data_IF_701228669096
#
_entry.id   IF_701228669096
#
_cell.length_a   1.000
_cell.length_b   1.000
_cell.length_c   1.000
_cell.angle_alpha   90.00
_cell.angle_beta   90.00
_cell.angle_gamma   90.00
#
_symmetry.space_group_name_H-M   'P 1'
#
loop_
_entity.id
_entity.type
_entity.pdbx_description
1 polymer ?
#
# COMPACT_ATOMS: atom_id res chain seq x y z
N UNK A 1 18.66 -6.20 -2.25
CA UNK A 1 17.76 -5.75 -1.50
C UNK A 1 16.74 -5.36 -3.14
N UNK A 2 16.93 -4.62 -3.85
CA UNK A 2 15.84 -3.95 -4.47
C UNK A 2 15.04 -5.63 -5.72
N UNK A 3 16.02 -6.47 -6.19
CA UNK A 3 15.77 -7.68 -6.83
C UNK A 3 14.16 -8.45 -5.94
N UNK A 4 14.31 -8.26 -4.85
CA UNK A 4 13.15 -8.93 -4.13
C UNK A 4 11.99 -7.70 -4.28
N UNK A 5 12.07 -7.11 -4.28
CA UNK A 5 10.68 -6.10 -4.47
C UNK A 5 9.63 -6.42 -5.17
N UNK A 6 9.82 -7.15 -6.81
CA UNK A 6 9.06 -7.45 -7.39
C UNK A 6 7.96 -8.32 -6.77
N UNK A 7 8.92 -9.67 -6.44
CA UNK A 7 7.83 -10.60 -5.51
C UNK A 7 7.40 -10.09 -4.34
N UNK A 8 7.92 -9.94 -3.45
CA UNK A 8 7.29 -8.95 -2.65
C UNK A 8 5.67 -8.36 -2.78
N UNK A 9 6.24 -7.59 -3.62
CA UNK A 9 4.94 -6.46 -4.19
C UNK A 9 3.78 -7.61 -4.97
N UNK A 10 4.04 -8.51 -5.95
CA UNK A 10 3.12 -10.00 -5.98
C UNK A 10 2.60 -10.46 -4.92
N UNK A 11 3.42 -10.81 -3.91
CA UNK A 11 2.74 -11.52 -3.10
C UNK A 11 1.86 -11.32 -2.35
N UNK A 12 2.14 -9.66 -1.99
CA UNK A 12 1.53 -8.70 -1.18
C UNK A 12 0.41 -8.35 -1.97
N UNK A 13 0.09 -7.60 -3.00
CA UNK A 13 -0.65 -7.06 -3.75
C UNK A 13 -0.98 -7.52 -5.18
N UNK A 14 -0.95 -8.89 -5.54
CA UNK A 14 -0.88 -9.37 -6.92
C UNK A 14 -0.66 -8.43 -7.96
N UNK A 15 0.13 -7.29 -7.80
CA UNK A 15 0.77 -6.22 -8.56
C UNK A 15 1.87 -6.66 -8.88
N UNK A 16 2.50 -6.20 -10.34
CA UNK A 16 4.30 -6.17 -10.45
C UNK A 16 4.30 -5.00 -11.18
N UNK A 17 4.04 -3.70 -10.90
CA UNK A 17 4.48 -2.48 -11.04
C UNK A 17 6.10 -2.40 -11.87
N UNK A 18 6.32 -1.60 -12.86
CA UNK A 18 7.75 -1.87 -13.33
C UNK A 18 8.48 -0.89 -12.33
N UNK A 19 9.33 -1.34 -11.41
CA UNK A 19 10.23 -0.85 -10.60
C UNK A 19 11.71 0.07 -11.76
N UNK A 20 11.68 1.23 -11.53
CA UNK A 20 12.40 2.07 -12.25
C UNK A 20 13.77 2.70 -11.29
N UNK A 21 14.36 3.16 -11.77
CA UNK A 21 15.75 3.60 -11.30
C UNK A 21 15.67 5.36 -11.78
N UNK A 22 15.38 5.90 -10.01
CA UNK A 22 15.85 7.62 -10.25
C UNK A 22 17.37 7.52 -10.31
N UNK A 23 17.37 7.98 -11.20
CA UNK A 23 19.15 8.18 -12.33
C UNK A 23 19.67 9.41 -11.58
N UNK A 24 18.69 10.47 -11.74
CA UNK A 24 18.54 12.06 -11.50
C UNK A 24 19.05 12.36 -10.35
N UNK A 25 20.02 13.21 -9.84
CA UNK A 25 20.57 13.60 -8.61
C UNK A 25 18.96 14.15 -7.68
N UNK A 26 18.67 15.15 -8.74
CA UNK A 26 17.43 15.97 -7.80
C UNK A 26 16.45 15.91 -7.14
N UNK A 27 16.04 14.28 -7.47
CA UNK A 27 15.06 13.50 -7.22
C UNK A 27 15.10 12.35 -6.59
N UNK A 28 15.30 12.53 -5.67
CA UNK A 28 15.51 11.15 -4.06
C UNK A 28 14.58 10.61 -3.22
N UNK A 29 13.54 11.44 -4.14
CA UNK A 29 11.74 10.65 -3.19
C UNK A 29 11.35 9.34 -4.29
N UNK A 30 10.52 8.22 -3.56
CA UNK A 30 9.90 7.85 -4.58
C UNK A 30 8.69 8.48 -5.62
N UNK A 31 8.42 8.17 -6.25
CA UNK A 31 7.06 8.84 -6.88
C UNK A 31 6.28 7.32 -8.42
N UNK A 32 5.17 7.34 -7.82
CA UNK A 32 4.23 6.83 -9.06
C UNK A 32 4.42 7.48 -10.44
N UNK A 33 4.49 6.77 -11.75
CA UNK A 33 4.03 7.34 -13.69
C UNK A 33 3.57 6.30 -13.92
N UNK A 34 3.04 6.40 -15.13
CA UNK A 34 2.16 5.51 -16.00
C UNK A 34 3.23 4.17 -16.24
N UNK A 35 4.37 4.65 -16.32
CA UNK A 35 5.58 3.70 -16.67
C UNK A 35 5.52 3.04 -15.27
N UNK A 36 5.61 3.07 -14.39
CA UNK A 36 5.75 2.36 -13.12
C UNK A 36 6.25 2.94 -11.61
N UNK A 37 6.55 2.58 -10.81
CA UNK A 37 7.15 2.61 -9.81
C UNK A 37 8.42 3.18 -9.45
N UNK A 38 9.01 3.96 -9.63
CA UNK A 38 10.20 5.08 -9.50
C UNK A 38 11.04 4.81 -7.82
N UNK A 39 12.17 4.12 -7.54
CA UNK A 39 12.80 4.48 -6.91
C UNK A 39 14.45 4.87 -6.63
N UNK A 40 14.91 5.70 -6.00
CA UNK A 40 16.32 6.22 -5.94
C UNK A 40 16.95 5.26 -5.46
N UNK A 41 17.99 5.06 -6.35
CA UNK A 41 18.92 3.95 -6.15
C UNK A 41 20.08 3.50 -4.73
N UNK A 42 19.39 5.07 -3.83
CA UNK A 42 20.02 4.59 -2.19
C UNK A 42 18.38 5.74 -1.61
N UNK A 43 18.15 4.66 -0.03
CA UNK A 43 17.57 5.27 0.61
C UNK A 43 18.27 6.92 1.26
N UNK A 44 17.54 7.52 1.43
CA UNK A 44 17.72 8.92 2.43
C UNK A 44 18.53 8.61 3.65
N UNK A 45 20.06 9.58 2.87
CA UNK A 45 21.31 9.06 3.66
C UNK A 45 20.60 9.34 5.19
N UNK A 46 19.83 9.95 6.07
CA UNK A 46 18.94 10.45 6.83
C UNK A 46 18.24 9.02 8.04
N UNK A 47 17.98 8.22 6.78
CA UNK A 47 16.99 6.85 7.34
C UNK A 47 17.58 5.69 7.38
N UNK A 48 17.57 5.36 8.67
CA UNK A 48 18.38 4.12 9.31
C UNK A 48 17.71 3.13 8.97
N UNK A 49 16.15 2.92 8.93
CA UNK A 49 15.59 1.92 9.06
C UNK A 49 15.84 0.90 7.67
N UNK A 50 16.35 -0.58 7.91
CA UNK A 50 16.47 -1.45 7.17
C UNK A 50 15.62 -1.75 6.25
N UNK A 51 14.98 -1.85 5.92
CA UNK A 51 13.19 -1.50 5.66
C UNK A 51 12.43 -0.67 4.81
N UNK A 52 13.39 0.71 4.33
CA UNK A 52 12.73 1.85 3.57
C UNK A 52 12.31 1.34 2.16
N UNK A 53 12.81 0.50 1.43
CA UNK A 53 12.08 0.30 0.07
C UNK A 53 10.98 -0.82 0.14
N UNK A 54 10.99 -1.56 1.35
CA UNK A 54 9.45 -2.15 1.23
C UNK A 54 8.69 -1.27 1.74
N UNK A 55 8.77 -0.36 2.48
CA UNK A 55 7.53 0.65 2.97
C UNK A 55 7.45 1.31 1.55
N UNK A 56 7.98 1.93 1.28
CA UNK A 56 7.94 2.36 -0.28
C UNK A 56 7.02 2.13 -1.07
N UNK A 57 7.56 0.79 -1.40
CA UNK A 57 7.05 -0.21 -2.39
C UNK A 57 5.62 -0.11 -2.03
N UNK A 58 5.18 -0.58 -0.45
CA UNK A 58 4.32 -1.46 -0.33
C UNK A 58 3.30 0.31 0.11
N UNK A 59 3.63 1.12 0.45
CA UNK A 59 3.16 2.55 0.35
C UNK A 59 3.05 2.78 -1.34
N UNK A 60 3.47 2.94 -2.08
CA UNK A 60 2.95 3.41 -3.63
C UNK A 60 2.17 2.06 -4.49
N UNK A 61 1.77 0.59 -3.94
CA UNK A 61 1.37 0.07 -4.06
C UNK A 61 -0.17 0.11 -3.39
N UNK A 62 -0.53 0.62 -2.29
CA UNK A 62 -1.77 0.68 -1.76
C UNK A 62 -2.28 1.88 -2.34
N UNK A 63 -1.69 2.91 -2.91
CA UNK A 63 -2.19 3.76 -3.91
C UNK A 63 -2.74 3.57 -5.31
N UNK A 64 -1.69 2.48 -5.79
CA UNK A 64 -2.53 1.99 -6.68
C UNK A 64 -3.61 0.96 -6.76
N UNK A 65 -3.58 0.75 -5.73
CA UNK A 65 -4.82 -0.39 -5.24
C UNK A 65 -5.97 0.79 -5.14
N UNK A 66 -6.17 1.69 -4.05
CA UNK A 66 -6.72 2.43 -3.50
C UNK A 66 -7.18 4.02 -3.58
N UNK A 67 -6.65 4.26 -4.91
CA UNK A 67 -6.44 5.65 -4.89
C UNK A 67 -6.92 5.72 -6.24
N UNK A 68 -7.89 5.26 -6.98
CA UNK A 68 -8.36 5.23 -7.98
C UNK A 68 -9.19 6.43 -8.58
N UNK A 69 -8.87 7.47 -8.11
CA UNK A 69 -9.83 8.71 -8.24
C UNK A 69 -8.96 9.86 -7.97
N UNK A 70 -8.29 10.59 -9.53
CA UNK A 70 -7.67 11.99 -9.07
C UNK A 70 -8.38 13.01 -8.58
N UNK A 71 -7.57 13.90 -7.37
CA UNK A 71 -8.43 14.92 -6.89
C UNK A 71 -8.03 16.30 -7.97
N UNK A 72 -9.58 16.87 -8.20
CA UNK A 72 -9.40 18.17 -8.69
C UNK A 72 -8.24 19.38 -7.90
N UNK A 73 -7.57 19.91 -9.08
CA UNK A 73 -6.56 20.83 -7.87
C UNK A 73 -7.43 22.41 -8.28
N UNK A 74 -8.59 22.29 -8.90
CA UNK A 74 -8.71 24.06 -8.94
C UNK A 74 -9.76 24.47 -7.49
N UNK A 75 -9.21 25.36 -7.04
CA UNK A 75 -9.84 25.68 -5.53
C UNK A 75 -9.04 25.57 -4.57
N UNK A 76 -8.13 24.60 -4.51
CA UNK A 76 -7.24 24.30 -3.01
C UNK A 76 -6.36 25.20 -3.08
N UNK A 77 -5.82 25.90 -2.28
CA UNK A 77 -4.44 26.53 -1.51
C UNK A 77 -3.40 25.79 -1.62
N UNK A 78 -1.86 26.00 -1.73
CA UNK A 78 -0.84 24.47 -2.31
C UNK A 78 -0.99 24.28 -0.12
N UNK A 79 -1.29 24.69 0.70
CA UNK A 79 -1.28 24.15 2.19
C UNK A 79 -2.79 23.25 2.45
N UNK A 80 -4.18 23.38 1.57
CA UNK A 80 -4.33 22.17 1.86
C UNK A 80 -4.27 21.40 0.83
N UNK A 81 -3.56 21.49 -0.42
CA UNK A 81 -3.38 20.48 -1.23
C UNK A 81 -2.31 19.11 -0.67
N UNK A 82 -0.87 19.95 0.26
CA UNK A 82 -0.75 18.96 0.99
C UNK A 82 -1.06 18.37 1.91
N UNK A 83 -2.32 18.91 2.63
CA UNK A 83 -3.06 17.87 3.80
C UNK A 83 -3.96 17.27 3.29
N UNK A 84 -4.05 17.48 1.88
CA UNK A 84 -5.41 16.47 1.09
C UNK A 84 -4.20 15.04 1.14
N UNK A 85 -3.46 15.48 0.65
CA UNK A 85 -2.58 14.35 -0.03
C UNK A 85 -2.17 13.30 1.25
N UNK A 86 -1.51 14.23 2.38
CA UNK A 86 -1.36 13.93 3.41
C UNK A 86 -2.38 12.74 4.11
N UNK A 87 -3.60 13.61 4.00
CA UNK A 87 -4.74 12.28 4.16
C UNK A 87 -4.75 11.26 3.65
N UNK A 88 -4.82 11.12 2.10
CA UNK A 88 -5.03 10.46 1.25
C UNK A 88 -3.81 9.08 1.52
N UNK A 89 -2.47 9.35 1.70
CA UNK A 89 -1.17 8.73 2.08
C UNK A 89 -2.20 7.94 3.13
N UNK A 90 -2.81 8.51 4.49
CA UNK A 90 -3.11 8.19 5.76
C UNK A 90 -4.38 6.90 4.98
N UNK A 91 -4.97 6.99 4.34
CA UNK A 91 -6.00 6.70 3.82
C UNK A 91 -6.02 5.18 3.35
N UNK A 92 -4.83 4.97 2.43
CA UNK A 92 -4.32 4.07 1.78
C UNK A 92 -3.36 3.11 2.48
N UNK A 93 -2.60 3.62 3.54
CA UNK A 93 -1.97 2.86 4.03
C UNK A 93 -2.61 2.34 5.56
N UNK A 94 -4.14 3.28 6.02
CA UNK A 94 -4.89 2.63 6.63
C UNK A 94 -6.09 1.47 6.32
N UNK A 95 -5.78 1.23 5.03
CA UNK A 95 -6.95 0.70 3.92
C UNK A 95 -5.71 -0.69 3.75
N UNK A 96 -4.88 -0.45 3.41
CA UNK A 96 -3.96 -1.68 3.57
C UNK A 96 -3.38 -2.67 4.37
N UNK A 97 -3.45 -2.00 5.92
CA UNK A 97 -3.08 -2.03 6.95
C UNK A 97 -4.13 -3.13 7.88
N UNK A 98 -5.69 -2.69 7.04
CA UNK A 98 -6.87 -3.75 6.91
C UNK A 98 -7.12 -5.25 6.61
N UNK A 99 -6.00 -4.94 5.09
CA UNK A 99 -5.51 -6.43 4.27
C UNK A 99 -4.61 -7.44 4.83
N UNK A 100 -3.46 -6.09 5.18
CA UNK A 100 -2.38 -6.72 5.77
C UNK A 100 -1.69 -6.07 6.85
N UNK A 101 -2.10 -6.58 8.23
CA UNK A 101 -1.98 -5.73 9.28
C UNK A 101 -0.70 -5.43 9.70
N UNK A 102 0.48 -6.44 9.12
CA UNK A 102 1.60 -6.30 8.85
C UNK A 102 2.23 -4.98 8.73
N UNK A 103 1.39 -4.62 7.51
CA UNK A 103 1.98 -3.15 7.16
C UNK A 103 2.37 -1.78 8.17
N UNK A 104 1.22 -1.94 8.82
CA UNK A 104 1.22 -0.74 9.96
C UNK A 104 2.71 -0.77 10.60
N UNK A 105 2.93 -2.38 10.98
CA UNK A 105 4.54 -2.25 12.06
C UNK A 105 5.88 -2.44 10.52
N UNK A 106 5.18 -1.76 9.50
CA UNK A 106 6.57 -1.66 8.64
C UNK A 106 6.71 -0.11 8.58
N UNK A 107 5.39 0.87 8.65
CA UNK A 107 5.30 2.17 8.42
C UNK A 107 5.88 2.38 9.63
N UNK A 108 5.23 2.98 10.80
CA UNK A 108 5.50 2.99 12.37
C UNK A 108 6.55 3.45 12.28
N UNK A 109 7.76 2.99 12.03
CA UNK A 109 8.90 3.40 13.11
C UNK A 109 9.82 4.62 12.13
N UNK A 110 9.01 4.88 10.98
CA UNK A 110 9.32 6.29 10.31
C UNK A 110 8.61 7.27 10.66
N UNK A 111 7.34 6.82 11.46
CA UNK A 111 6.56 8.07 12.47
C UNK A 111 7.41 8.54 13.33
N UNK A 112 8.38 9.07 13.39
CA UNK A 112 8.95 9.82 14.75
C UNK A 112 8.64 11.36 14.90
N UNK A 113 8.22 11.69 15.93
CA UNK A 113 7.81 13.38 16.10
C UNK A 113 8.10 13.67 17.16
N UNK A 114 8.66 14.99 17.07
CA UNK A 114 9.03 15.84 18.06
C UNK A 114 8.15 16.67 18.59
N UNK A 115 7.35 16.33 19.45
CA UNK A 115 6.95 18.01 20.16
C UNK A 115 7.19 19.05 20.47
N UNK A 116 6.83 20.28 20.25
CA UNK A 116 6.97 21.65 20.16
C UNK A 116 5.91 22.21 20.73
N UNK A 117 6.12 23.49 21.66
CA UNK A 117 4.83 24.71 21.75
C UNK A 117 5.02 25.62 20.38
N UNK A 118 5.67 25.56 19.72
CA UNK A 118 5.51 25.99 18.46
C UNK A 118 5.86 25.04 17.16
N UNK A 119 4.20 24.57 16.61
CA UNK A 119 5.12 23.56 15.80
C UNK A 119 4.71 24.71 14.40
N UNK A 120 5.86 23.74 13.66
CA UNK A 120 5.42 24.56 11.92
C UNK A 120 4.61 23.82 11.64
N UNK A 121 4.01 24.41 10.28
CA UNK A 121 3.04 23.51 9.20
C UNK A 121 3.31 21.90 9.08
N UNK A 122 4.90 21.25 9.15
CA UNK A 122 5.14 20.64 8.75
C UNK A 122 5.20 19.72 9.91
N UNK A 123 5.86 20.61 11.26
CA UNK A 123 5.70 19.51 12.01
C UNK A 123 4.08 19.24 12.27
N UNK A 124 3.06 19.55 11.90
CA UNK A 124 1.78 19.53 12.73
C UNK A 124 1.17 18.26 11.75
N UNK A 125 1.92 18.30 10.30
CA UNK A 125 1.56 17.18 9.39
C UNK A 125 1.96 15.88 9.43
N UNK A 126 3.22 16.05 10.00
CA UNK A 126 4.32 14.86 10.73
C UNK A 126 3.48 14.07 11.93
N UNK A 127 2.86 14.89 12.90
CA UNK A 127 1.77 14.70 13.74
C UNK A 127 0.72 14.27 13.55
N UNK A 128 0.17 14.56 12.67
CA UNK A 128 -0.97 14.31 11.92
C UNK A 128 -0.78 12.64 11.26
N UNK A 129 -0.35 12.05 10.39
CA UNK A 129 0.63 11.36 9.77
C UNK A 129 1.02 10.33 10.60
N UNK A 130 1.93 10.68 12.01
CA UNK A 130 1.58 9.59 13.05
C UNK A 130 0.51 9.09 13.62
N UNK A 131 -0.28 10.05 14.31
CA UNK A 131 -1.91 9.74 14.72
C UNK A 131 -2.61 8.87 13.73
N UNK A 132 -2.59 9.81 12.52
CA UNK A 132 -3.39 8.30 11.53
C UNK A 132 -3.27 6.95 11.53
N UNK A 133 -1.80 6.88 11.75
CA UNK A 133 -1.49 5.43 11.56
C UNK A 133 -1.58 5.00 12.57
N UNK A 134 -0.95 5.43 14.19
CA UNK A 134 -0.65 4.79 15.25
C UNK A 134 -2.28 5.53 16.20
N UNK A 135 -3.20 3.87 16.25
CA UNK A 135 -4.24 4.62 16.35
C UNK A 135 -4.39 4.93 18.15
N UNK A 136 -3.26 4.02 19.40
CA UNK A 136 -2.68 4.17 20.33
C UNK A 136 -2.09 5.51 20.72
N UNK A 137 -1.50 6.64 19.40
CA UNK A 137 -1.10 7.44 19.68
C UNK A 137 -2.31 8.57 19.86
N UNK A 138 -2.04 9.77 21.24
CA UNK A 138 -2.08 10.60 21.55
C UNK A 138 -1.66 12.14 21.03
N UNK A 139 -2.18 13.01 20.32
CA UNK A 139 -1.82 13.57 20.04
C UNK A 139 -2.50 15.13 20.80
N UNK A 140 -1.61 15.94 21.67
CA UNK A 140 -2.33 16.80 22.69
C UNK A 140 -2.62 18.01 21.69
N UNK A 141 -2.45 18.55 20.47
CA UNK A 141 -2.31 19.76 19.89
C UNK A 141 -4.18 19.55 19.04
N UNK A 142 -4.93 20.98 19.94
CA UNK A 142 -5.97 20.68 18.87
C UNK A 142 -6.50 20.52 17.42
N UNK A 143 -5.46 21.16 16.36
CA UNK A 143 -5.59 20.69 15.52
C UNK A 143 -5.45 19.12 14.88
N UNK A 144 -4.34 18.65 15.14
CA UNK A 144 -4.50 17.08 15.11
C UNK A 144 -5.37 16.78 15.59
N UNK A 145 -6.19 16.72 16.51
CA UNK A 145 -7.64 16.17 17.43
C UNK A 145 -8.33 16.29 16.52
N UNK A 146 -8.94 16.94 15.95
CA UNK A 146 -9.75 17.90 14.93
C UNK A 146 -9.68 16.55 13.89
N UNK A 147 -8.86 16.84 13.23
CA UNK A 147 -7.85 16.39 11.60
C UNK A 147 -8.54 14.57 12.06
N UNK A 148 -7.38 14.40 13.21
CA UNK A 148 -8.21 12.70 13.75
C UNK A 148 -9.31 12.60 13.24
N UNK A 149 -10.19 12.88 14.38
CA UNK A 149 -11.30 13.23 14.44
C UNK A 149 -12.45 13.20 12.96
N UNK A 150 -12.34 14.31 11.94
CA UNK A 150 -12.68 13.94 10.76
C UNK A 150 -12.04 13.08 10.21
N UNK A 151 -11.17 12.24 10.22
CA UNK A 151 -11.05 11.24 9.72
C UNK A 151 -11.75 9.68 10.17
N UNK A 152 -11.42 9.78 10.81
CA UNK A 152 -12.29 8.54 11.65
C UNK A 152 -13.53 8.68 12.26
N UNK A 153 -14.53 9.42 12.26
CA UNK A 153 -15.83 10.13 12.65
C UNK A 153 -16.67 11.22 12.09
N UNK A 154 -17.32 10.85 11.21
CA UNK A 154 -18.48 11.81 11.13
C UNK A 154 -19.72 12.13 11.57
N UNK A 155 -20.14 13.07 11.89
CA UNK A 155 -21.61 13.70 12.05
C UNK A 155 -22.57 12.14 12.06
N UNK A 156 -22.68 11.42 11.13
CA UNK A 156 -23.31 10.42 10.88
C UNK A 156 -22.77 8.78 12.22
N UNK A 157 -21.80 9.26 12.40
CA UNK A 157 -20.72 7.63 12.90
C UNK A 157 -19.94 7.12 12.02
N UNK A 158 -20.16 7.42 10.61
CA UNK A 158 -19.49 6.90 9.52
C UNK A 158 -17.81 7.29 9.71
N UNK A 159 -16.93 6.39 8.82
CA UNK A 159 -15.47 6.36 9.06
C UNK A 159 -15.09 7.52 7.50
N UNK A 160 -14.11 8.28 7.51
CA UNK A 160 -14.28 9.12 6.65
C UNK A 160 -13.14 8.19 5.42
N UNK A 161 -12.16 7.26 5.94
CA UNK A 161 -10.87 6.67 5.35
C UNK A 161 -12.00 5.65 4.33
N UNK A 162 -13.24 5.18 4.66
CA UNK A 162 -14.33 5.06 4.16
C UNK A 162 -15.33 5.40 2.87
N UNK A 163 -15.23 6.93 2.61
CA UNK A 163 -15.71 7.71 1.83
C UNK A 163 -15.38 8.16 0.87
N UNK A 164 -15.92 8.36 -0.10
CA UNK A 164 -15.36 8.95 -1.40
C UNK A 164 -14.60 9.85 -1.38
N UNK A 165 -14.02 10.12 -2.36
CA UNK A 165 -12.99 11.25 -2.34
C UNK A 165 -13.20 12.93 -2.20
N UNK A 166 -14.50 13.07 -2.60
CA UNK A 166 -14.95 14.67 -1.83
C UNK A 166 -14.86 14.38 -0.52
N UNK A 167 -15.26 13.57 0.12
CA UNK A 167 -15.37 13.94 1.42
C UNK A 167 -13.70 13.96 2.09
N UNK A 168 -12.92 13.51 1.86
CA UNK A 168 -11.09 13.81 2.22
C UNK A 168 -10.80 15.13 1.56
N UNK A 169 -11.73 15.60 0.29
CA UNK A 169 -11.13 16.84 0.07
C UNK A 169 -11.76 18.14 0.73
N UNK A 170 -13.48 17.68 1.21
CA UNK A 170 -13.77 18.71 2.15
C UNK A 170 -13.05 18.90 3.54
N UNK A 171 -12.81 17.37 4.41
CA UNK A 171 -11.62 17.95 5.82
C UNK A 171 -10.34 18.48 5.39
N UNK A 172 -10.11 18.39 3.81
CA UNK A 172 -8.77 18.93 3.46
C UNK A 172 -8.72 20.48 3.87
N UNK A 173 -10.22 20.62 3.03
CA UNK A 173 -10.53 22.59 3.13
C UNK A 173 -11.00 23.04 4.75
N UNK A 174 -11.32 22.26 5.82
CA UNK A 174 -11.34 22.68 7.08
C UNK A 174 -10.33 22.83 7.89
N UNK A 175 -10.06 21.64 7.44
CA UNK A 175 -8.32 22.05 8.09
C UNK A 175 -7.30 22.87 7.68
N UNK A 176 -7.01 23.52 6.30
CA UNK A 176 -6.19 24.78 6.05
C UNK A 176 -7.01 25.79 6.25
N UNK A 177 -8.66 25.67 6.38
CA UNK A 177 -8.98 27.02 6.70
C UNK A 177 -8.07 27.44 8.21
N UNK A 178 -8.29 26.12 9.04
CA UNK A 178 -7.74 26.69 10.49
C UNK A 178 -6.04 26.83 10.32
N UNK A 179 -5.17 26.18 9.25
CA UNK A 179 -4.16 26.70 9.11
C UNK A 179 -3.69 28.14 9.06
N UNK A 180 -4.83 28.70 7.96
CA UNK A 180 -5.02 29.88 7.76
C UNK A 180 -5.06 31.05 9.07
N UNK A 181 -6.21 30.47 9.90
CA UNK A 181 -6.43 31.38 11.05
C UNK A 181 -5.34 31.20 11.83
N UNK A 182 -4.38 29.78 12.29
CA UNK A 182 -3.03 30.01 13.17
C UNK A 182 -2.19 31.03 12.28
N UNK A 183 -2.69 31.24 11.15
CA UNK A 183 -1.37 31.81 10.40
C UNK A 183 -0.34 30.93 10.36
N UNK A 184 -0.24 30.09 10.66
CA UNK A 184 1.06 29.18 9.76
C UNK A 184 2.04 29.17 8.15
N UNK A 185 3.09 29.49 8.24
CA UNK A 185 3.68 29.94 7.03
C UNK A 185 3.72 28.18 6.70
N UNK A 186 3.66 28.57 4.64
CA UNK A 186 3.36 26.81 4.64
C UNK A 186 4.52 27.70 2.61
N UNK A 187 5.36 26.92 2.12
CA UNK A 187 6.35 27.35 1.48
C UNK A 187 6.29 25.99 0.35
N UNK A 188 5.12 25.63 -0.41
CA UNK A 188 4.83 24.61 -2.08
C UNK A 188 6.08 24.74 -2.32
N UNK A 189 7.28 25.10 -2.70
CA UNK A 189 8.29 25.10 -3.33
C UNK A 189 9.59 23.86 -2.70
N UNK A 190 9.33 24.23 -1.35
CA UNK A 190 10.40 23.25 -0.61
C UNK A 190 9.63 22.67 0.25
N UNK A 191 8.64 22.65 0.03
CA UNK A 191 7.51 21.02 0.89
C UNK A 191 7.99 20.22 0.35
N UNK A 192 8.25 18.70 1.39
CA UNK A 192 8.65 17.45 1.23
C UNK A 192 7.48 16.46 1.70
N UNK A 193 6.86 15.81 1.25
CA UNK A 193 5.69 14.50 1.64
C UNK A 193 6.79 13.67 2.61
N UNK A 194 6.06 13.86 3.94
CA UNK A 194 6.83 13.10 4.90
C UNK A 194 5.77 11.29 5.38
N UNK A 195 6.30 10.60 5.92
CA UNK A 195 7.35 9.88 6.02
C UNK A 195 8.01 9.73 4.82
N UNK A 196 9.62 9.61 4.87
CA UNK A 196 10.43 9.63 3.66
C UNK A 196 10.41 8.69 2.26
N UNK A 197 9.75 7.63 3.12
CA UNK A 197 9.42 6.80 1.94
C UNK A 197 8.06 7.11 1.20
N UNK A 198 7.19 7.58 1.72
CA UNK A 198 6.01 8.00 0.84
C UNK A 198 6.64 8.81 -0.43
N UNK A 199 5.53 8.53 -1.22
CA UNK A 199 5.73 9.28 -2.70
C UNK A 199 5.53 10.91 -2.67
N UNK A 200 5.57 11.18 -3.74
CA UNK A 200 5.60 12.88 -3.95
C UNK A 200 4.40 13.50 -4.14
N UNK A 201 3.15 11.84 -3.55
CA UNK A 201 1.72 12.07 -4.29
C UNK A 201 1.33 12.86 -5.95
N UNK A 202 1.96 12.88 -6.91
CA UNK A 202 1.84 12.98 -7.90
C UNK A 202 1.05 12.26 -8.87
N UNK A 203 1.02 11.18 -8.11
CA UNK A 203 -0.27 10.58 -8.52
C UNK A 203 -1.74 10.77 -8.61
N UNK A 204 -2.00 11.45 -7.52
CA UNK A 204 -3.33 12.05 -6.97
C UNK A 204 -3.88 13.57 -7.86
N UNK A 205 -2.80 13.78 -8.67
CA UNK A 205 -3.30 15.03 -9.55
C UNK A 205 -3.58 14.87 -10.78
N UNK A 206 -4.43 15.48 -11.77
CA UNK A 206 -4.41 15.56 -13.00
C UNK A 206 -2.93 15.60 -13.72
N UNK A 207 -2.61 14.66 -15.18
CA UNK A 207 -1.24 14.88 -15.53
C UNK A 207 -1.16 16.33 -16.43
N UNK A 208 0.09 17.11 -15.67
CA UNK A 208 0.25 17.88 -16.72
C UNK A 208 0.65 17.80 -18.13
N UNK A 209 -0.13 18.77 -19.39
CA UNK A 209 -0.27 18.65 -20.52
C UNK A 209 0.79 17.36 -21.05
N UNK A 210 2.20 17.79 -20.80
CA UNK A 210 3.62 16.88 -20.89
C UNK A 210 3.64 15.23 -20.88
N UNK A 211 3.17 15.14 -19.41
CA UNK A 211 2.93 13.93 -18.73
C UNK A 211 1.74 13.45 -19.51
N UNK A 212 0.86 13.98 -20.17
CA UNK A 212 -0.71 13.39 -20.56
C UNK A 212 -0.35 12.76 -22.03
N UNK A 213 0.41 13.48 -22.85
CA UNK A 213 0.77 12.81 -23.85
C UNK A 213 2.09 11.91 -23.80
N UNK A 214 2.94 12.00 -22.40
CA UNK A 214 3.13 10.72 -22.26
C UNK A 214 2.71 9.22 -22.14
N UNK A 215 1.40 9.31 -20.90
CA UNK A 215 0.36 8.67 -20.65
C UNK A 215 -0.44 8.03 -21.81
N UNK A 216 -0.69 9.26 -22.68
CA UNK A 216 -1.14 8.97 -23.94
C UNK A 216 -0.36 7.87 -25.32
N UNK A 217 0.53 8.34 -25.37
CA UNK A 217 1.80 7.16 -25.94
C UNK A 217 1.62 5.97 -25.68
N UNK A 218 2.03 6.07 -24.35
CA UNK A 218 2.12 4.35 -23.17
C UNK A 218 0.76 4.05 -23.32
N UNK A 219 -0.66 4.47 -23.58
CA UNK A 219 -1.18 3.78 -23.46
C UNK A 219 -1.84 3.41 -24.86
N UNK A 220 -1.10 3.95 -25.65
CA UNK A 220 -1.29 3.95 -27.39
C UNK A 220 -0.39 2.72 -27.88
N UNK A 221 0.80 2.25 -26.80
CA UNK A 221 1.90 1.46 -27.34
C UNK A 221 1.55 -0.15 -26.63
N UNK A 222 1.40 -0.94 -27.69
CA UNK A 222 0.56 -2.17 -27.61
C UNK A 222 1.52 -3.16 -26.39
N UNK A 223 1.02 -3.45 -24.93
CA UNK A 223 1.47 -3.87 -24.36
C UNK A 223 2.79 -5.44 -24.41
N UNK A 224 3.95 -5.21 -24.18
CA UNK A 224 4.97 -5.84 -24.83
C UNK A 224 4.04 -7.40 -24.38
N UNK A 225 4.51 -8.73 -25.19
CA UNK A 225 3.43 -9.61 -24.87
C UNK A 225 3.31 -10.01 -23.59
N UNK A 226 2.25 -9.59 -22.75
CA UNK A 226 1.73 -9.85 -21.75
C UNK A 226 1.99 -11.91 -21.09
N UNK A 227 3.28 -12.48 -20.69
CA UNK A 227 3.06 -13.60 -20.74
C UNK A 227 1.98 -14.35 -19.89
N UNK A 228 1.04 -14.59 -20.04
CA UNK A 228 -0.21 -14.70 -19.41
C UNK A 228 0.15 -14.67 -17.90
N UNK A 229 -0.35 -13.62 -17.07
CA UNK A 229 -0.14 -14.05 -15.50
C UNK A 229 -1.30 -15.61 -15.22
N UNK A 230 -0.24 -16.11 -14.63
CA UNK A 230 -1.29 -17.36 -14.30
C UNK A 230 -1.96 -17.48 -13.80
N UNK A 231 -3.43 -17.70 -14.12
CA UNK A 231 -4.63 -17.52 -12.81
C UNK A 231 -4.46 -17.79 -11.77
N UNK A 232 -4.43 -16.65 -11.01
CA UNK A 232 -4.59 -17.10 -9.50
C UNK A 232 -5.60 -17.24 -8.79
N UNK A 233 -6.51 -18.27 -8.58
CA UNK A 233 -7.64 -18.14 -7.77
C UNK A 233 -7.48 -17.70 -6.38
N UNK A 234 -8.06 -16.29 -6.02
CA UNK A 234 -8.06 -16.03 -4.86
C UNK A 234 -9.50 -16.54 -3.84
N UNK A 235 -9.11 -17.32 -2.88
CA UNK A 235 -9.58 -17.73 -1.90
C UNK A 235 -9.94 -17.14 -0.33
N UNK A 236 -11.54 -16.39 -0.02
CA UNK A 236 -11.39 -15.93 1.17
C UNK A 236 -11.97 -17.18 2.32
N UNK A 237 -11.48 -16.76 3.39
CA UNK A 237 -11.81 -17.78 4.16
C UNK A 237 -12.20 -16.58 5.73
N UNK A 238 -13.18 -17.05 6.50
CA UNK A 238 -12.99 -16.76 7.78
C UNK A 238 -12.09 -16.91 8.51
N UNK A 239 -11.68 -16.31 9.72
CA UNK A 239 -10.72 -16.47 10.64
C UNK A 239 -11.32 -15.86 11.97
N UNK A 240 -10.88 -16.24 13.50
CA UNK A 240 -11.19 -15.63 14.67
C UNK A 240 -10.05 -14.41 14.71
N UNK A 241 -11.16 -13.65 15.17
CA UNK A 241 -9.91 -11.99 15.71
C UNK A 241 -9.91 -12.42 16.92
N UNK A 242 -8.42 -12.35 17.85
CA UNK A 242 -8.27 -12.24 19.00
C UNK A 242 -8.33 -11.17 19.41
N UNK A 243 -8.20 -10.41 19.06
CA UNK A 243 -8.15 -8.73 19.88
C UNK A 243 -9.91 -8.52 19.73
N UNK A 244 -10.55 -8.70 18.63
CA UNK A 244 -11.77 -8.06 18.37
C UNK A 244 -12.43 -9.85 18.39
N UNK A 245 -13.16 -10.47 19.79
CA UNK A 245 -13.59 -11.55 19.79
C UNK A 245 -14.94 -12.19 18.96
N UNK A 246 -14.39 -12.25 17.54
CA UNK A 246 -15.40 -12.05 16.60
C UNK A 246 -14.62 -13.23 15.37
N UNK A 247 -15.64 -13.49 14.75
CA UNK A 247 -15.11 -14.11 13.19
C UNK A 247 -15.80 -13.45 12.15
N UNK A 248 -14.13 -12.89 11.71
CA UNK A 248 -14.32 -12.17 10.15
C UNK A 248 -14.18 -12.61 9.02
N UNK A 249 -15.31 -13.10 8.28
CA UNK A 249 -15.49 -13.70 7.58
C UNK A 249 -14.78 -13.73 6.12
N UNK A 250 -14.61 -12.74 5.77
CA UNK A 250 -13.59 -13.06 4.62
C UNK A 250 -11.98 -12.03 4.82
N UNK A 251 -11.63 -12.02 6.03
CA UNK A 251 -10.55 -11.56 6.45
C UNK A 251 -8.92 -12.12 6.11
N UNK A 252 -9.21 -13.44 5.42
CA UNK A 252 -8.11 -14.00 5.48
C UNK A 252 -7.85 -14.48 3.88
N UNK A 253 -7.41 -13.70 2.52
CA UNK A 253 -7.36 -14.69 1.41
C UNK A 253 -6.08 -15.45 1.18
N UNK A 254 -6.52 -17.00 0.67
CA UNK A 254 -5.03 -17.09 0.15
C UNK A 254 -5.03 -17.03 -1.59
N UNK A 255 -3.87 -16.82 -2.10
CA UNK A 255 -3.95 -16.47 -3.61
C UNK A 255 -3.20 -18.04 -3.92
N UNK A 256 -3.72 -18.55 -4.60
CA UNK A 256 -3.81 -20.23 -5.56
C UNK A 256 -2.87 -19.88 -6.73
N UNK A 257 -1.52 -19.78 -6.71
CA UNK A 257 -0.96 -20.03 -8.37
C UNK A 257 -1.29 -21.03 -8.72
N UNK A 258 -2.42 -21.03 -10.02
CA UNK A 258 -2.13 -22.92 -10.55
C UNK A 258 -0.75 -22.45 -11.69
N UNK A 259 0.05 -23.23 -11.03
CA UNK A 259 0.99 -23.30 -11.84
C UNK A 259 0.51 -24.92 -13.20
N UNK A 260 0.67 -24.23 -14.36
CA UNK A 260 0.11 -25.17 -15.69
C UNK A 260 0.99 -26.05 -15.58
N UNK A 261 1.06 -27.42 -14.97
CA UNK A 261 1.89 -28.50 -15.44
C UNK A 261 2.97 -28.60 -16.37
N UNK A 262 4.19 -28.02 -17.22
CA UNK A 262 4.97 -28.48 -18.23
C UNK A 262 4.09 -29.87 -19.17
N UNK A 263 4.21 -29.58 -20.10
CA UNK A 263 3.28 -30.50 -20.91
C UNK A 263 3.70 -31.74 -20.91
N UNK A 264 2.89 -32.51 -20.30
CA UNK A 264 3.32 -34.46 -19.52
C UNK A 264 4.09 -34.55 -20.35
N UNK A 265 5.57 -34.81 -19.60
CA UNK A 265 6.68 -36.05 -20.13
C UNK A 265 6.03 -37.12 -20.03
N UNK A 266 6.02 -38.09 -20.96
CA UNK A 266 5.66 -39.45 -20.75
C UNK A 266 5.54 -39.98 -19.49
N UNK A 267 4.46 -40.24 -18.46
CA UNK A 267 4.32 -40.63 -17.41
C UNK A 267 5.17 -42.25 -17.60
N UNK A 268 6.69 -42.80 -17.03
CA UNK A 268 7.62 -43.46 -16.76
C UNK A 268 6.24 -44.78 -16.02
N UNK A 269 6.54 -46.14 -16.39
CA UNK A 269 5.57 -47.27 -16.26
C UNK A 269 5.90 -47.40 -14.69
N UNK A 270 5.11 -47.76 -13.80
CA UNK A 270 4.86 -47.90 -12.28
C UNK A 270 6.25 -49.16 -12.00
N UNK A 271 6.73 -48.57 -11.28
CA UNK A 271 7.81 -48.90 -10.37
C UNK A 271 7.18 -49.69 -8.83
N UNK A 272 6.19 -50.72 -9.09
CA UNK A 272 6.12 -51.21 -7.68
C UNK A 272 7.17 -50.99 -6.65
N UNK A 273 7.66 -49.73 -5.87
CA UNK A 273 8.25 -49.94 -4.99
C UNK A 273 7.59 -49.68 -3.42
N UNK A 274 7.82 -51.19 -2.64
CA UNK A 274 7.28 -51.13 -1.62
C UNK A 274 8.31 -50.08 -0.45
N UNK A 275 7.61 -49.35 0.10
CA UNK A 275 7.94 -48.21 1.28
C UNK A 275 7.47 -49.05 2.35
N UNK A 276 8.95 -49.58 2.89
CA UNK A 276 8.71 -50.19 4.10
C UNK A 276 9.13 -49.05 4.94
N UNK A 277 8.46 -49.10 6.53
CA UNK A 277 8.31 -48.16 7.36
C UNK A 277 7.44 -46.75 7.41
N UNK A 278 6.46 -47.20 6.57
CA UNK A 278 5.23 -45.97 7.54
C UNK A 278 4.97 -45.92 8.55
N UNK A 279 4.73 -44.65 9.23
CA UNK A 279 3.99 -44.59 10.77
C UNK A 279 3.08 -45.50 10.95
N UNK A 280 2.04 -45.69 10.25
CA UNK A 280 1.16 -46.53 10.41
C UNK A 280 0.91 -47.83 10.12
N UNK A 281 1.75 -48.57 9.54
CA UNK A 281 2.43 -49.80 9.73
C UNK A 281 1.68 -50.85 8.48
N UNK A 282 2.46 -52.21 8.06
CA UNK A 282 2.52 -52.63 6.98
C UNK A 282 1.15 -53.27 6.53
N UNK A 283 -0.01 -53.11 7.36
CA UNK A 283 -1.72 -54.00 7.22
C UNK A 283 -2.39 -53.06 6.05
N UNK A 284 -2.08 -51.84 5.96
CA UNK A 284 -3.09 -51.03 5.34
C UNK A 284 -2.25 -50.04 4.37
N UNK A 285 -2.41 -50.13 2.90
CA UNK A 285 -1.77 -49.30 2.18
C UNK A 285 -2.61 -48.38 1.59
N UNK A 286 -2.60 -47.09 2.19
CA UNK A 286 -4.02 -46.27 1.72
C UNK A 286 -3.54 -45.34 0.78
N UNK A 287 -2.21 -45.48 0.06
CA UNK A 287 -1.73 -44.56 -1.19
C UNK A 287 -2.45 -45.63 -1.95
N UNK A 288 -2.65 -47.14 -2.40
CA UNK A 288 -3.38 -48.26 -2.56
C UNK A 288 -4.57 -47.39 -2.89
N UNK A 289 -5.37 -46.93 -2.43
CA UNK A 289 -6.75 -47.02 -1.97
C UNK A 289 -7.24 -45.75 -2.40
N UNK A 290 -6.15 -44.97 -2.23
CA UNK A 290 -6.42 -43.19 -2.81
C UNK A 290 -5.99 -43.46 -4.16
N UNK A 291 -5.29 -44.43 -5.17
CA UNK A 291 -4.96 -44.59 -6.60
C UNK A 291 -6.22 -45.58 -6.99
N UNK A 292 -6.88 -45.78 -6.53
CA UNK A 292 -7.87 -46.67 -6.75
C UNK A 292 -9.28 -45.94 -7.10
N UNK A 293 -9.43 -45.33 -5.87
CA UNK A 293 -10.55 -43.99 -6.04
C UNK A 293 -10.61 -42.92 -7.06
N UNK A 294 -9.16 -42.46 -7.21
CA UNK A 294 -8.89 -41.70 -8.19
C UNK A 294 -9.42 -42.11 -9.64
N UNK A 295 -9.13 -43.38 -10.09
CA UNK A 295 -9.54 -44.13 -11.07
C UNK A 295 -10.62 -44.51 -11.53
N UNK A 296 -11.68 -44.66 -10.74
CA UNK A 296 -13.06 -44.42 -11.14
C UNK A 296 -13.87 -43.09 -11.85
#
# INVERSE_FOLDING_TARGET
MRTSLSPYLRSLWNITPTLIDITEPQTTRPFLSPLGLHLPLHAPAHEAHAHWFQAAAAHAAAHLVFSQTRFEPAGLRPATQAILGALEDARVEWLASRELPGLRRLWLPFHAVVLSDTPSFEDLLRRLARSLLDLSHHDPHPWVIKARQLFFVDDAGDMLALRQPEALRHAASLLGHDIGQMRLQFNARLYEVMPSYRDDNSCLWPPDRQRAETEHEIAATPPPALVAATASHRHTYPEWDRLVPMVRRNWCSVLDDSVMPPAASPRPAPRRTRLMAQPDGDEFDLDALVDAAIAR
#
